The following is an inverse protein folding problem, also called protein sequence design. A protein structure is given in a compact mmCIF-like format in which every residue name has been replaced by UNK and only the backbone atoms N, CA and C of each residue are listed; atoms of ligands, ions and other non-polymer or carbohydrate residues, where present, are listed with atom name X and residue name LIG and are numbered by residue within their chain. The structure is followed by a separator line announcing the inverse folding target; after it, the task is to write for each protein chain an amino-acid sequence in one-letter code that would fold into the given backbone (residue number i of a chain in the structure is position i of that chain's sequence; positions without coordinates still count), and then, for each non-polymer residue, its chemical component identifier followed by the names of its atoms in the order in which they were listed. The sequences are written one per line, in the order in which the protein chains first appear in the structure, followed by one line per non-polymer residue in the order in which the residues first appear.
data_IF_470217535729
#
_entry.id   IF_470217535729
#
_cell.length_a   1.000
_cell.length_b   1.000
_cell.length_c   1.000
_cell.angle_alpha   90.00
_cell.angle_beta   90.00
_cell.angle_gamma   90.00
#
_symmetry.space_group_name_H-M   'P 1'
#
loop_
_entity.id
_entity.type
_entity.pdbx_description
1 polymer ?
#
# COMPACT_ATOMS: atom_id res chain seq x y z
N UNK A 1 -17.34 20.62 -4.96
CA UNK A 1 -17.80 19.85 -6.10
C UNK A 1 -19.28 20.45 -6.74
N UNK A 2 -20.31 21.14 -5.81
CA UNK A 2 -21.90 21.50 -5.71
C UNK A 2 -21.71 22.94 -6.65
N UNK A 3 -20.47 23.72 -7.01
CA UNK A 3 -19.91 25.37 -7.67
C UNK A 3 -19.75 24.47 -8.46
N UNK A 4 -18.29 24.15 -8.51
CA UNK A 4 -17.31 24.54 -9.77
C UNK A 4 -17.58 23.08 -10.38
N UNK A 5 -18.47 21.75 -10.32
CA UNK A 5 -18.17 20.11 -11.08
C UNK A 5 -17.19 19.67 -10.89
N UNK A 6 -17.25 18.59 -11.20
CA UNK A 6 -16.38 17.67 -10.76
C UNK A 6 -15.36 17.99 -11.61
N UNK A 7 -15.19 18.19 -13.16
CA UNK A 7 -14.29 18.60 -14.09
C UNK A 7 -13.00 19.42 -13.58
N UNK A 8 -13.61 20.58 -12.78
CA UNK A 8 -13.05 21.81 -11.91
C UNK A 8 -11.97 21.24 -10.95
N UNK A 9 -12.93 20.49 -10.58
CA UNK A 9 -12.24 19.45 -9.26
C UNK A 9 -10.77 18.59 -9.62
N UNK A 10 -11.04 18.36 -10.95
CA UNK A 10 -10.12 16.91 -11.58
C UNK A 10 -8.52 18.18 -11.98
N UNK A 11 -9.54 19.75 -12.44
CA UNK A 11 -8.09 20.36 -12.79
C UNK A 11 -7.29 20.56 -11.53
N UNK A 12 -7.84 21.26 -10.66
CA UNK A 12 -6.74 21.51 -9.55
C UNK A 12 -6.23 20.33 -8.87
N UNK A 13 -6.40 19.21 -9.04
CA UNK A 13 -5.93 18.07 -8.59
C UNK A 13 -4.80 17.78 -9.71
N UNK A 14 -4.79 17.93 -10.69
CA UNK A 14 -4.04 17.61 -11.83
C UNK A 14 -3.01 18.68 -11.57
N UNK A 15 -3.11 20.16 -11.11
CA UNK A 15 -2.01 21.41 -11.08
C UNK A 15 -1.34 20.99 -10.01
N UNK A 16 -1.60 20.66 -9.13
CA UNK A 16 -1.14 20.26 -7.68
C UNK A 16 0.42 19.50 -8.16
N UNK A 17 0.24 18.21 -8.89
CA UNK A 17 1.72 17.93 -9.02
C UNK A 17 2.64 19.37 -10.25
N UNK A 18 2.44 19.70 -11.23
CA UNK A 18 2.69 20.63 -11.59
C UNK A 18 3.29 21.61 -11.05
N UNK A 19 2.79 22.05 -10.14
CA UNK A 19 2.63 23.31 -9.87
C UNK A 19 3.53 23.61 -8.52
N UNK A 20 3.35 21.85 -7.35
CA UNK A 20 4.10 22.44 -6.62
C UNK A 20 5.26 20.97 -6.66
N UNK A 21 4.91 20.02 -7.09
CA UNK A 21 5.90 18.77 -7.12
C UNK A 21 6.60 19.01 -8.25
N UNK A 22 6.76 19.73 -9.39
CA UNK A 22 7.48 19.57 -10.40
C UNK A 22 8.65 20.92 -10.03
N UNK A 23 8.21 22.10 -9.41
CA UNK A 23 9.32 22.97 -9.43
C UNK A 23 10.06 22.21 -8.36
N UNK A 24 9.22 21.54 -7.28
CA UNK A 24 10.69 20.93 -6.40
C UNK A 24 10.99 20.26 -6.37
N UNK A 25 10.93 19.09 -7.27
CA UNK A 25 11.72 18.34 -7.78
C UNK A 25 12.73 18.81 -8.96
N UNK A 26 12.43 20.21 -9.87
CA UNK A 26 13.61 20.96 -10.34
C UNK A 26 14.54 21.56 -10.01
N UNK A 27 14.06 21.99 -8.39
CA UNK A 27 14.89 23.03 -7.68
C UNK A 27 15.78 21.69 -7.08
N UNK A 28 15.40 20.82 -6.58
CA UNK A 28 15.93 20.19 -5.34
C UNK A 28 16.44 18.84 -5.57
N UNK A 29 15.97 18.13 -6.49
CA UNK A 29 16.40 17.36 -7.40
C UNK A 29 17.45 17.47 -8.25
N UNK A 30 18.97 17.78 -8.04
CA UNK A 30 19.67 17.62 -8.40
C UNK A 30 20.31 16.31 -9.65
N UNK A 31 20.23 16.27 -10.77
CA UNK A 31 20.40 15.10 -11.14
C UNK A 31 22.13 14.93 -10.93
N UNK A 32 22.78 13.67 -10.63
CA UNK A 32 23.93 12.82 -10.88
C UNK A 32 24.59 13.23 -12.04
N UNK A 33 23.83 13.95 -13.40
CA UNK A 33 25.02 13.79 -14.55
C UNK A 33 25.62 14.84 -14.70
N UNK A 34 25.37 16.07 -13.29
CA UNK A 34 26.90 16.83 -13.24
C UNK A 34 28.07 15.82 -11.92
N UNK A 35 27.77 15.05 -11.84
CA UNK A 35 28.65 13.87 -11.34
C UNK A 35 29.32 13.04 -12.29
N UNK A 36 28.51 12.95 -13.47
CA UNK A 36 29.13 12.31 -14.53
C UNK A 36 30.22 12.91 -15.74
N UNK A 37 29.87 14.35 -15.47
CA UNK A 37 30.72 15.03 -15.38
C UNK A 37 32.26 15.32 -14.66
N UNK A 38 32.49 14.77 -13.49
CA UNK A 38 33.60 14.70 -12.82
C UNK A 38 33.63 13.00 -13.14
N UNK A 39 33.68 12.27 -13.99
CA UNK A 39 34.12 10.75 -14.24
C UNK A 39 34.87 11.29 -15.44
N UNK A 40 34.49 12.61 -15.99
CA UNK A 40 35.72 13.15 -17.41
C UNK A 40 36.93 13.41 -16.91
N UNK A 41 36.81 13.93 -15.40
CA UNK A 41 38.16 13.90 -15.36
C UNK A 41 39.16 13.10 -14.37
N UNK A 42 38.61 12.41 -14.13
CA UNK A 42 39.51 10.92 -14.19
C UNK A 42 40.16 10.41 -13.02
N UNK A 43 39.00 10.96 -11.81
CA UNK A 43 39.29 10.47 -10.35
C UNK A 43 38.71 9.76 -10.28
N UNK A 44 38.93 8.06 -10.09
CA UNK A 44 38.49 6.66 -9.91
C UNK A 44 37.37 7.00 -8.60
N UNK A 45 36.34 6.73 -8.59
CA UNK A 45 35.28 6.73 -7.73
C UNK A 45 35.42 5.24 -7.13
N UNK A 46 35.99 5.21 -5.90
CA UNK A 46 35.74 4.00 -4.88
C UNK A 46 33.92 3.64 -4.87
N UNK A 47 33.23 3.22 -6.01
CA UNK A 47 32.37 3.00 -6.21
C UNK A 47 32.50 1.23 -5.15
N UNK A 48 32.13 1.50 -3.91
CA UNK A 48 32.35 0.06 -3.35
C UNK A 48 31.45 -0.79 -3.89
N UNK A 49 31.22 -1.81 -4.13
CA UNK A 49 30.15 -2.91 -4.38
C UNK A 49 29.44 -2.81 -4.11
N UNK A 50 27.94 -2.17 -4.45
CA UNK A 50 27.00 -2.20 -4.06
C UNK A 50 26.31 -3.55 -3.48
N UNK A 51 26.26 -4.00 -2.31
CA UNK A 51 26.14 -5.63 -1.68
C UNK A 51 24.73 -5.41 -2.49
N UNK A 52 24.30 -7.00 -3.40
CA UNK A 52 23.20 -7.87 -3.59
C UNK A 52 23.08 -8.81 -4.33
N UNK A 53 22.13 -9.70 -4.06
CA UNK A 53 22.07 -10.49 -5.08
C UNK A 53 21.31 -10.64 -6.44
N UNK A 54 21.50 -11.62 -7.87
CA UNK A 54 20.90 -11.52 -9.14
C UNK A 54 20.15 -11.53 -8.90
N UNK A 55 18.87 -11.19 -9.82
CA UNK A 55 17.32 -11.16 -10.13
C UNK A 55 17.46 -12.96 -10.21
N UNK A 56 18.06 -13.85 -10.57
CA UNK A 56 18.20 -15.00 -10.96
C UNK A 56 18.09 -15.63 -9.48
N UNK A 57 19.09 -14.90 -8.58
CA UNK A 57 19.51 -15.61 -7.57
C UNK A 57 18.43 -14.63 -6.23
N UNK A 58 17.60 -14.14 -6.51
CA UNK A 58 16.70 -13.67 -5.58
C UNK A 58 15.23 -14.64 -6.12
N UNK A 59 15.03 -14.93 -7.32
CA UNK A 59 13.94 -15.43 -7.83
C UNK A 59 13.88 -17.07 -7.61
N UNK A 60 15.23 -17.59 -7.09
CA UNK A 60 15.11 -19.29 -6.36
C UNK A 60 15.07 -18.70 -5.04
N UNK A 61 15.07 -18.00 -4.45
CA UNK A 61 15.31 -18.10 -3.05
C UNK A 61 13.19 -18.13 -2.49
N UNK A 62 13.44 -18.82 -1.28
CA UNK A 62 11.74 -18.77 -0.36
C UNK A 62 11.71 -17.58 0.06
N UNK A 63 12.79 -16.29 0.93
CA UNK A 63 11.99 -15.33 1.06
C UNK A 63 11.27 -14.29 -0.32
N UNK A 64 12.06 -14.12 -1.32
CA UNK A 64 11.47 -13.81 -2.43
C UNK A 64 9.90 -14.11 -2.19
N UNK A 65 9.59 -15.03 -2.59
CA UNK A 65 7.54 -15.91 -2.82
C UNK A 65 7.32 -16.37 -1.21
N UNK A 66 8.02 -15.94 -0.52
CA UNK A 66 7.09 -15.75 0.94
C UNK A 66 6.86 -14.23 0.99
N UNK A 67 7.87 -12.86 0.55
CA UNK A 67 7.43 -11.78 0.33
C UNK A 67 6.17 -11.11 -0.67
N UNK A 68 6.83 -11.62 -1.46
CA UNK A 68 5.70 -11.88 -2.86
C UNK A 68 4.47 -12.12 -2.83
N UNK A 69 3.64 -13.68 -1.45
CA UNK A 69 2.64 -14.28 -1.49
C UNK A 69 2.09 -13.35 -0.02
N UNK A 70 2.76 -12.98 0.59
CA UNK A 70 2.43 -12.08 1.78
C UNK A 70 1.66 -10.80 1.21
N UNK A 71 2.75 -10.08 0.68
CA UNK A 71 1.63 -8.63 0.04
C UNK A 71 0.75 -8.55 -0.62
N UNK A 72 1.12 -9.97 -1.66
CA UNK A 72 0.14 -10.32 -2.85
C UNK A 72 -1.63 -10.63 -1.98
N UNK A 73 -1.41 -11.18 -1.06
CA UNK A 73 -2.23 -11.79 0.10
C UNK A 73 -3.65 -10.78 0.90
N UNK A 74 -2.32 -9.56 0.94
CA UNK A 74 -3.28 -8.12 1.55
C UNK A 74 -3.69 -7.59 1.06
N UNK A 75 -2.98 -7.33 -0.42
CA UNK A 75 -3.56 -6.23 -1.85
C UNK A 75 -4.61 -6.57 -2.11
N UNK A 76 -4.79 -8.10 -2.21
CA UNK A 76 -6.41 -8.68 -2.59
C UNK A 76 -7.45 -7.83 -1.83
N UNK A 77 -7.46 -8.44 -0.42
CA UNK A 77 -8.03 -7.77 0.16
C UNK A 77 -8.32 -6.24 0.57
N UNK A 78 -7.37 -5.38 0.35
CA UNK A 78 -6.91 -4.26 0.65
C UNK A 78 -7.67 -3.40 -0.71
N UNK A 79 -7.45 -4.03 -1.65
CA UNK A 79 -7.94 -3.49 -3.35
C UNK A 79 -9.51 -3.92 -3.07
N UNK A 80 -9.80 -5.06 -2.76
CA UNK A 80 -11.32 -5.31 -2.77
C UNK A 80 -12.31 -4.08 -2.07
N UNK A 81 -11.40 -3.77 -0.47
CA UNK A 81 -11.81 -2.87 0.62
C UNK A 81 -12.06 -1.51 -0.05
N UNK A 82 -10.52 -0.66 -0.88
CA UNK A 82 -10.65 0.76 -1.52
C UNK A 82 -11.40 0.57 -2.66
N UNK A 83 -11.12 0.13 -3.31
CA UNK A 83 -12.37 -0.10 -4.55
C UNK A 83 -13.74 0.58 -4.23
N UNK A 84 -13.87 -0.29 -3.21
CA UNK A 84 -15.45 -0.31 -3.05
C UNK A 84 -15.62 0.46 -2.18
N UNK A 85 -14.94 1.54 -1.67
CA UNK A 85 -15.27 1.58 0.13
C UNK A 85 -16.38 2.23 0.48
N UNK A 86 -16.99 3.36 -0.67
CA UNK A 86 -17.86 3.97 -0.75
C UNK A 86 -19.19 3.32 -0.70
N UNK A 87 -19.20 2.27 -1.51
CA UNK A 87 -20.76 1.77 -1.86
C UNK A 87 -20.81 1.35 -1.01
N UNK A 88 -19.38 0.47 0.14
CA UNK A 88 -19.98 -0.41 1.37
C UNK A 88 -20.30 -0.04 2.26
N UNK A 89 -19.65 1.78 2.90
CA UNK A 89 -20.36 2.51 3.72
C UNK A 89 -21.80 2.87 3.59
N UNK A 90 -22.16 2.82 2.07
CA UNK A 90 -23.63 2.73 1.64
C UNK A 90 -24.72 2.24 1.97
N UNK A 91 -24.09 0.77 2.00
CA UNK A 91 -24.67 -0.54 2.57
C UNK A 91 -24.62 -0.31 4.00
N UNK A 92 -24.06 0.11 5.12
CA UNK A 92 -24.21 0.88 6.27
C UNK A 92 -24.76 1.51 6.77
N UNK A 93 -25.86 2.30 5.58
CA UNK A 93 -26.86 3.13 6.33
C UNK A 93 -26.41 4.44 6.19
N UNK A 94 -24.91 4.80 5.58
CA UNK A 94 -24.49 5.78 5.69
C UNK A 94 -24.89 6.93 4.50
N UNK A 95 -25.82 8.00 3.86
CA UNK A 95 -25.50 8.74 2.42
C UNK A 95 -24.62 9.18 1.82
N UNK A 96 -24.44 9.39 0.89
CA UNK A 96 -23.12 9.36 -0.53
C UNK A 96 -22.55 10.21 0.15
N UNK A 97 -23.06 11.85 0.56
CA UNK A 97 -22.06 13.04 1.17
C UNK A 97 -20.74 11.91 1.94
N UNK A 98 -21.56 11.36 3.50
CA UNK A 98 -21.24 10.88 4.33
C UNK A 98 -20.30 10.11 4.20
N UNK A 99 -20.41 8.90 3.27
CA UNK A 99 -19.52 8.10 3.05
C UNK A 99 -18.99 8.66 2.17
N UNK A 100 -18.53 9.99 1.48
CA UNK A 100 -17.55 10.32 0.58
C UNK A 100 -16.56 11.27 1.77
N UNK A 101 -16.88 12.01 2.80
CA UNK A 101 -16.01 12.60 4.14
C UNK A 101 -15.26 11.29 4.93
N UNK A 102 -16.04 10.06 4.72
CA UNK A 102 -15.14 9.01 5.48
C UNK A 102 -14.43 8.39 4.73
N UNK A 103 -14.24 7.99 3.60
CA UNK A 103 -13.67 8.10 2.72
C UNK A 103 -12.26 8.93 2.52
N UNK A 104 -12.64 10.14 2.93
CA UNK A 104 -11.50 10.59 3.61
C UNK A 104 -10.30 10.74 4.52
N UNK A 105 -10.52 9.57 5.26
CA UNK A 105 -10.28 9.24 6.63
C UNK A 105 -9.13 8.33 6.42
N UNK A 106 -9.74 7.61 5.12
CA UNK A 106 -8.44 6.73 4.29
C UNK A 106 -7.55 6.98 3.86
N UNK A 107 -7.42 8.27 3.27
CA UNK A 107 -6.05 8.93 2.88
C UNK A 107 -5.17 9.53 3.66
N UNK A 108 -6.48 10.36 5.00
CA UNK A 108 -5.64 10.67 6.03
C UNK A 108 -4.72 9.48 6.89
N UNK A 109 -5.15 8.61 6.56
CA UNK A 109 -4.54 7.15 7.54
C UNK A 109 -3.40 6.51 7.14
N UNK A 110 -3.64 6.54 5.05
CA UNK A 110 -2.52 6.49 4.85
C UNK A 110 -1.22 6.81 4.88
N UNK A 111 -1.19 7.77 4.87
CA UNK A 111 -0.39 9.15 5.53
C UNK A 111 0.25 8.43 6.80
N UNK A 112 -0.72 8.39 7.45
CA UNK A 112 -0.23 7.84 9.05
C UNK A 112 0.10 6.17 8.75
N UNK A 113 0.30 5.78 8.11
CA UNK A 113 0.34 4.58 8.13
C UNK A 113 1.89 4.69 7.19
N UNK A 114 2.02 5.30 6.34
CA UNK A 114 3.68 5.26 5.46
C UNK A 114 4.94 6.17 6.50
N UNK A 115 4.57 7.29 7.34
CA UNK A 115 5.10 7.82 8.20
C UNK A 115 5.48 6.78 9.57
N UNK A 116 4.31 5.61 9.74
CA UNK A 116 4.12 5.41 11.34
C UNK A 116 5.47 4.13 10.85
N UNK A 117 4.71 3.10 9.76
CA UNK A 117 5.98 2.50 9.41
C UNK A 117 7.43 2.53 8.98
N UNK A 118 7.72 3.57 8.63
CA UNK A 118 9.47 3.68 8.54
C UNK A 118 9.65 4.16 10.16
N UNK A 119 9.06 5.03 10.89
CA UNK A 119 9.57 5.34 12.16
C UNK A 119 9.80 3.69 12.73
N UNK A 120 8.96 2.97 12.35
CA UNK A 120 8.43 1.59 13.36
C UNK A 120 10.01 0.47 12.72
N UNK A 121 10.05 0.38 11.36
CA UNK A 121 10.80 -0.29 10.92
C UNK A 121 12.50 -0.23 11.40
N UNK A 122 12.68 1.49 11.40
CA UNK A 122 13.59 1.73 11.95
C UNK A 122 14.50 1.67 13.38
N UNK A 123 13.48 1.28 14.25
CA UNK A 123 13.32 1.13 15.61
C UNK A 123 13.04 -0.08 15.81
N UNK A 124 12.22 -1.29 15.79
CA UNK A 124 12.10 -2.06 15.62
C UNK A 124 12.02 -3.19 15.34
N UNK A 125 12.10 -4.72 15.44
CA UNK A 125 12.05 -5.82 14.53
C UNK A 125 10.69 -5.83 13.56
N UNK A 126 11.42 -5.57 11.90
CA UNK A 126 10.81 -4.86 11.15
C UNK A 126 9.77 -6.32 11.00
N UNK A 127 9.66 -7.78 10.69
CA UNK A 127 8.75 -8.88 10.50
C UNK A 127 8.17 -8.42 11.85
N UNK A 128 7.98 -8.39 12.53
CA UNK A 128 6.97 -8.47 13.87
C UNK A 128 6.19 -7.35 13.68
N UNK A 129 6.54 -5.99 13.14
CA UNK A 129 5.82 -4.75 12.61
C UNK A 129 4.78 -4.76 11.42
N UNK A 130 5.57 -5.06 10.20
CA UNK A 130 4.74 -5.88 8.98
C UNK A 130 3.56 -6.88 10.03
N UNK A 131 4.04 -7.62 10.27
CA UNK A 131 2.57 -8.66 10.71
C UNK A 131 1.44 -7.92 11.89
N UNK A 132 2.66 -7.19 12.49
CA UNK A 132 1.00 -6.31 13.71
C UNK A 132 0.37 -5.31 13.00
N UNK A 133 0.92 -4.49 11.81
CA UNK A 133 0.56 -3.90 10.83
C UNK A 133 -0.93 -4.70 9.87
N UNK A 134 -0.50 -5.75 9.36
CA UNK A 134 -1.25 -6.67 8.41
C UNK A 134 -2.53 -7.28 9.19
N UNK A 135 -2.06 -6.95 10.85
CA UNK A 135 -3.42 -7.66 11.74
C UNK A 135 -4.59 -6.55 11.73
N UNK A 136 -4.38 -5.62 11.44
CA UNK A 136 -5.25 -4.32 11.76
C UNK A 136 -6.16 -4.01 10.62
N UNK A 137 -6.38 -4.59 9.42
CA UNK A 137 -7.24 -4.97 8.54
C UNK A 137 -8.49 -6.01 8.93
N UNK A 138 -8.08 -7.17 9.82
CA UNK A 138 -9.00 -8.20 10.51
C UNK A 138 -9.95 -7.62 11.27
N UNK A 139 -9.61 -6.35 12.34
CA UNK A 139 -10.28 -5.61 12.93
C UNK A 139 -11.45 -4.78 12.00
N UNK A 140 -10.97 -4.22 10.77
CA UNK A 140 -11.87 -3.50 9.99
C UNK A 140 -12.75 -4.30 9.33
N UNK A 141 -12.24 -5.37 8.91
CA UNK A 141 -13.10 -6.55 7.88
C UNK A 141 -14.37 -7.00 9.12
N UNK A 142 -13.60 -7.11 9.89
CA UNK A 142 -15.06 -7.87 11.33
C UNK A 142 -15.93 -6.72 11.40
N UNK A 143 -15.69 -5.46 11.46
CA UNK A 143 -16.84 -4.30 11.61
C UNK A 143 -18.04 -4.60 10.92
N UNK A 144 -17.73 -4.99 9.87
CA UNK A 144 -18.45 -4.87 8.56
C UNK A 144 -19.75 -6.25 8.83
N UNK A 145 -19.50 -6.94 10.06
CA UNK A 145 -20.43 -7.76 10.32
C UNK A 145 -21.86 -7.42 11.49
N UNK A 146 -21.52 -6.31 11.85
CA UNK A 146 -22.00 -5.27 12.72
C UNK A 146 -23.30 -4.91 11.80
N UNK A 147 -24.66 -4.59 11.89
CA UNK A 147 -25.79 -4.87 10.94
C UNK A 147 -26.19 -3.17 10.97
N UNK A 148 -25.88 -2.32 11.88
CA UNK A 148 -26.28 -1.17 12.09
C UNK A 148 -24.79 -0.62 13.32
N UNK A 149 -23.62 -0.30 12.18
CA UNK A 149 -22.46 0.28 12.98
C UNK A 149 -22.62 1.65 13.35
N UNK A 150 -21.98 2.36 14.34
CA UNK A 150 -21.85 3.81 14.66
C UNK A 150 -20.99 4.39 13.70
N UNK A 151 -20.93 5.44 13.23
CA UNK A 151 -20.43 6.06 12.70
C UNK A 151 -18.22 6.02 12.77
N UNK A 152 -17.88 6.13 14.28
CA UNK A 152 -17.06 6.26 14.51
C UNK A 152 -16.45 4.45 14.76
N UNK A 153 -17.03 3.59 14.50
CA UNK A 153 -17.32 2.47 14.15
C UNK A 153 -16.30 1.77 12.47
N UNK A 154 -17.33 2.57 11.63
CA UNK A 154 -16.95 2.81 10.75
C UNK A 154 -15.66 3.57 10.20
N UNK A 155 -15.12 4.83 11.00
CA UNK A 155 -14.30 5.52 10.66
C UNK A 155 -13.17 4.78 11.13
N UNK A 156 -13.06 3.88 12.12
CA UNK A 156 -12.12 3.23 13.17
C UNK A 156 -11.70 1.86 11.50
N UNK A 157 -12.55 1.21 11.17
CA UNK A 157 -12.66 0.27 10.30
C UNK A 157 -11.29 0.74 9.31
N UNK A 158 -12.27 2.15 8.41
CA UNK A 158 -11.42 2.54 7.44
C UNK A 158 -9.87 2.96 7.53
N UNK A 159 -9.73 3.63 8.78
CA UNK A 159 -8.48 4.18 9.73
C UNK A 159 -7.24 3.34 9.88
N UNK A 160 -7.64 1.98 9.78
CA UNK A 160 -7.27 0.40 9.92
C UNK A 160 -6.44 0.39 8.76
N UNK A 161 -7.40 0.27 7.69
CA UNK A 161 -7.14 -0.25 6.29
C UNK A 161 -6.42 0.31 6.01
N UNK A 162 -6.63 1.53 5.81
CA UNK A 162 -6.04 2.96 5.42
C UNK A 162 -4.07 2.74 6.52
N UNK A 163 -4.21 2.50 7.43
CA UNK A 163 -2.75 2.58 7.87
C UNK A 163 -1.83 1.21 7.06
N UNK A 164 -2.70 0.03 7.33
CA UNK A 164 -2.41 -1.01 6.26
C UNK A 164 -1.90 -0.54 4.79
N UNK A 165 -2.39 0.09 4.44
CA UNK A 165 -2.73 0.15 2.80
C UNK A 165 -1.59 1.30 2.84
N UNK A 166 -1.41 2.10 3.49
CA UNK A 166 0.10 3.16 3.88
C UNK A 166 1.15 2.67 4.00
N UNK A 167 1.05 1.05 4.59
CA UNK A 167 2.51 0.76 4.93
C UNK A 167 3.25 -0.11 4.47
N UNK A 168 2.45 -0.80 3.36
CA UNK A 168 2.32 -1.74 2.55
C UNK A 168 3.94 -1.98 1.61
N UNK A 169 3.90 -0.92 1.23
CA UNK A 169 5.04 -0.30 0.27
C UNK A 169 6.29 -0.60 0.81
N UNK A 170 6.21 0.63 2.11
CA UNK A 170 6.82 0.80 2.76
C UNK A 170 8.31 -0.61 3.45
N UNK A 171 7.43 -1.72 3.40
CA UNK A 171 7.54 -3.26 4.25
C UNK A 171 8.10 -3.43 2.81
N UNK A 172 7.43 -3.45 1.69
CA UNK A 172 8.67 -3.83 0.55
C UNK A 172 9.48 -3.40 -0.07
N UNK A 173 9.78 -1.86 0.12
CA UNK A 173 10.93 -1.39 0.31
C UNK A 173 11.80 -1.73 0.93
N UNK A 174 11.60 -2.18 2.36
CA UNK A 174 12.96 -2.06 3.08
C UNK A 174 12.88 -3.89 3.15
N UNK A 175 12.10 -4.58 3.03
CA UNK A 175 12.28 -6.13 2.96
C UNK A 175 13.25 -6.92 1.75
N UNK A 176 12.89 -5.65 0.31
CA UNK A 176 13.39 -5.78 -0.61
C UNK A 176 15.02 -5.39 -0.53
N UNK A 177 15.20 -4.43 -0.11
CA UNK A 177 16.78 -3.72 0.00
C UNK A 177 17.49 -4.60 1.56
N UNK A 178 16.97 -5.11 2.14
CA UNK A 178 17.46 -5.56 3.51
C UNK A 178 17.60 -7.30 2.93
N UNK A 179 16.73 -7.99 2.29
CA UNK A 179 17.05 -9.57 1.51
C UNK A 179 17.94 -9.70 0.43
N UNK A 180 17.96 -8.77 -0.43
CA UNK A 180 18.54 -8.66 -1.64
C UNK A 180 19.75 -7.87 -1.75
N UNK A 181 19.29 -6.70 -0.79
CA UNK A 181 20.59 -5.84 -0.96
C UNK A 181 20.14 -4.58 -2.60
N UNK A 182 21.31 -3.46 -2.50
CA UNK A 182 21.10 -2.16 -3.42
C UNK A 182 21.30 -2.80 -5.00
N UNK A 183 22.24 -3.48 -5.44
CA UNK A 183 22.61 -3.92 -6.83
C UNK A 183 21.58 -3.97 -7.56
N UNK A 184 20.65 -5.05 -7.53
CA UNK A 184 19.66 -5.10 -8.69
C UNK A 184 18.36 -4.51 -8.02
N UNK A 185 18.23 -4.10 -7.32
CA UNK A 185 16.70 -3.44 -6.35
C UNK A 185 16.03 -3.27 -6.65
N UNK A 186 15.82 -2.10 -7.75
CA UNK A 186 15.02 -2.11 -8.90
C UNK A 186 14.37 -2.99 -9.59
N UNK A 187 14.86 -3.97 -10.06
CA UNK A 187 14.59 -5.05 -10.79
C UNK A 187 13.72 -5.86 -9.94
N UNK A 188 14.42 -6.51 -9.01
CA UNK A 188 13.42 -7.11 -7.68
C UNK A 188 11.83 -6.61 -7.27
N UNK A 189 12.39 -5.24 -6.79
CA UNK A 189 11.42 -4.37 -6.37
C UNK A 189 10.08 -4.68 -7.63
N UNK A 190 10.57 -4.17 -8.93
CA UNK A 190 9.47 -4.20 -9.80
C UNK A 190 8.92 -5.62 -10.04
N UNK A 191 9.77 -6.61 -10.07
CA UNK A 191 8.96 -7.89 -10.42
C UNK A 191 7.89 -7.93 -9.34
N UNK A 192 8.02 -7.81 -7.84
CA UNK A 192 7.00 -7.77 -6.83
C UNK A 192 6.08 -6.91 -7.23
N UNK A 193 6.34 -5.45 -7.35
CA UNK A 193 5.22 -5.02 -7.87
C UNK A 193 4.18 -5.63 -9.12
N UNK A 194 4.35 -6.03 -10.09
CA UNK A 194 3.84 -6.35 -11.18
C UNK A 194 2.29 -7.42 -10.25
N UNK A 195 2.72 -8.34 -9.55
CA UNK A 195 1.63 -9.34 -9.18
C UNK A 195 0.89 -8.47 -7.80
N UNK A 196 1.71 -7.78 -7.60
CA UNK A 196 0.84 -6.55 -6.50
C UNK A 196 -0.31 -5.97 -7.22
N UNK A 197 0.03 -5.70 -8.06
CA UNK A 197 -1.41 -4.57 -9.27
C UNK A 197 -1.92 -5.38 -9.26
N UNK A 198 -1.89 -6.94 -9.78
CA UNK A 198 -2.87 -7.63 -10.49
C UNK A 198 -3.58 -7.71 -9.57
N UNK A 199 -3.30 -8.68 -8.32
CA UNK A 199 -3.78 -8.95 -6.90
C UNK A 199 -4.66 -7.61 -6.22
N UNK A 200 -4.60 -6.49 -6.27
CA UNK A 200 -5.39 -5.30 -6.17
C UNK A 200 -6.60 -5.34 -7.10
N UNK A 201 -6.05 -5.43 -8.29
CA UNK A 201 -7.24 -5.29 -9.37
C UNK A 201 -8.26 -6.48 -9.36
N UNK A 202 -7.35 -7.20 -9.00
CA UNK A 202 -8.44 -8.33 -8.87
C UNK A 202 -9.13 -8.60 -7.38
N UNK A 203 -8.63 -7.84 -6.52
CA UNK A 203 -9.36 -7.85 -5.08
C UNK A 203 -10.75 -6.49 -5.42
N UNK A 204 -10.35 -5.62 -6.34
CA UNK A 204 -11.13 -4.53 -6.56
C UNK A 204 -12.62 -5.06 -7.65
N UNK A 205 -12.07 -5.98 -8.56
CA UNK A 205 -13.15 -6.41 -9.30
C UNK A 205 -13.88 -7.96 -8.17
N UNK A 206 -13.31 -8.72 -7.60
CA UNK A 206 -13.98 -9.22 -6.74
C UNK A 206 -14.82 -8.92 -5.53
N UNK A 207 -14.59 -8.12 -4.40
CA UNK A 207 -15.10 -7.46 -3.98
C UNK A 207 -16.56 -6.46 -4.69
N UNK A 208 -15.86 -5.77 -5.71
CA UNK A 208 -17.16 -4.94 -6.73
C UNK A 208 -18.50 -6.14 -7.17
N UNK A 209 -18.00 -7.22 -7.27
CA UNK A 209 -18.72 -8.39 -7.85
C UNK A 209 -19.92 -9.38 -6.86
N UNK A 210 -19.33 -9.48 -5.55
CA UNK A 210 -20.23 -10.03 -4.47
C UNK A 210 -20.57 -8.67 -3.95
N UNK A 211 -20.43 -7.50 -3.59
CA UNK A 211 -21.53 -6.41 -3.28
C UNK A 211 -22.31 -6.15 -4.12
N UNK A 212 -22.43 -6.60 -5.66
CA UNK A 212 -23.53 -6.58 -6.66
C UNK A 212 -24.36 -7.27 -6.53
N UNK A 213 -23.79 -8.71 -6.26
CA UNK A 213 -24.85 -9.79 -6.15
C UNK A 213 -25.49 -9.97 -4.99
N UNK A 214 -24.64 -9.97 -3.64
CA UNK A 214 -25.38 -9.78 -2.47
C UNK A 214 -25.47 -8.53 -1.55
N UNK A 215 -25.20 -7.68 -2.04
CA UNK A 215 -25.58 -6.34 -1.32
C UNK A 215 -24.58 -6.02 -0.47
N UNK A 216 -23.59 -6.72 0.00
CA UNK A 216 -22.49 -6.63 0.88
C UNK A 216 -21.32 -7.37 0.80
N UNK A 217 -20.27 -7.03 1.61
CA UNK A 217 -18.94 -7.56 1.77
C UNK A 217 -18.82 -8.81 2.84
N UNK A 218 -19.78 -8.80 3.70
CA UNK A 218 -20.04 -10.19 4.91
C UNK A 218 -19.52 -11.00 4.39
N UNK A 219 -19.73 -11.70 3.08
CA UNK A 219 -19.81 -13.09 2.62
C UNK A 219 -18.24 -13.09 2.55
N UNK A 220 -17.45 -12.47 2.03
CA UNK A 220 -16.00 -12.23 1.66
C UNK A 220 -14.94 -12.17 3.14
N UNK A 221 -15.59 -11.91 4.11
CA UNK A 221 -14.95 -11.10 5.79
C UNK A 221 -14.45 -12.73 5.94
N UNK A 222 -15.00 -13.46 5.85
CA UNK A 222 -13.98 -14.91 6.67
C UNK A 222 -12.55 -14.92 5.38
N UNK A 223 -12.91 -14.88 4.46
CA UNK A 223 -11.64 -15.43 3.55
C UNK A 223 -10.30 -13.97 3.25
N UNK A 224 -10.99 -13.16 3.98
CA UNK A 224 -10.07 -11.57 4.00
C UNK A 224 -9.33 -11.81 5.52
N UNK A 225 -10.11 -12.36 6.38
CA UNK A 225 -9.18 -12.54 7.43
C UNK A 225 -8.45 -13.48 7.80
N UNK A 226 -8.35 -14.56 6.59
CA UNK A 226 -7.96 -15.98 6.30
C UNK A 226 -6.51 -15.66 5.49
N UNK A 227 -6.80 -14.38 4.57
CA UNK A 227 -5.67 -13.80 3.77
C UNK A 227 -4.99 -12.87 4.45
N UNK A 228 -5.11 -12.20 5.47
CA UNK A 228 -4.62 -10.77 6.39
C UNK A 228 -3.83 -11.63 7.03
N UNK A 229 -4.66 -12.78 7.95
CA UNK A 229 -3.44 -13.76 8.98
C UNK A 229 -2.36 -14.50 8.21
N UNK A 230 -2.47 -15.14 7.03
CA UNK A 230 -1.60 -15.49 6.26
C UNK A 230 -0.62 -14.60 5.79
N UNK A 231 -0.70 -13.21 5.26
CA UNK A 231 -0.48 -12.34 4.97
C UNK A 231 1.07 -11.63 6.07
N UNK A 232 0.08 -11.66 7.22
CA UNK A 232 0.79 -11.30 8.62
C UNK A 232 2.10 -12.64 9.17
N UNK A 233 1.24 -13.68 8.82
CA UNK A 233 2.41 -14.94 9.58
C UNK A 233 3.60 -15.26 8.53
N UNK A 234 3.43 -14.86 7.11
CA UNK A 234 4.89 -15.28 6.35
C UNK A 234 5.93 -15.10 6.76
N UNK A 235 5.99 -13.40 6.58
CA UNK A 235 7.04 -12.71 7.61
C UNK A 235 7.56 -13.31 8.64
N UNK A 236 6.86 -13.98 9.68
CA UNK A 236 7.51 -14.05 10.79
C UNK A 236 8.35 -15.57 10.85
N UNK A 237 7.72 -16.53 9.39
CA UNK A 237 8.39 -17.69 9.41
C UNK A 237 9.72 -17.60 8.25
N UNK A 238 11.03 -17.75 9.73
CA UNK A 238 12.05 -17.93 9.22
C UNK A 238 12.62 -19.59 8.95
#
# INVERSE_FOLDING_TARGET
IDTAGWRTAWLVLAALPVLIAWPLCWWFVRDERAVGAAELSGEPRSSEPQWGVTLAAALRSRQFWILAASLCAIQVCLGAWTANLVPVLMTKGLDAPAAAKLAGVLGLSVIIGRVGAGMLLDRFWAPGICAAVFLLPIVGFNMLYIDQPAVWQLALAVALCGIAAGAEYDFLAYFVARYFGLANYGKIFSLIILPLTIATSAGAILGGRVLDETGSLNAVVPAFTIATLFAAALPLGR
#
